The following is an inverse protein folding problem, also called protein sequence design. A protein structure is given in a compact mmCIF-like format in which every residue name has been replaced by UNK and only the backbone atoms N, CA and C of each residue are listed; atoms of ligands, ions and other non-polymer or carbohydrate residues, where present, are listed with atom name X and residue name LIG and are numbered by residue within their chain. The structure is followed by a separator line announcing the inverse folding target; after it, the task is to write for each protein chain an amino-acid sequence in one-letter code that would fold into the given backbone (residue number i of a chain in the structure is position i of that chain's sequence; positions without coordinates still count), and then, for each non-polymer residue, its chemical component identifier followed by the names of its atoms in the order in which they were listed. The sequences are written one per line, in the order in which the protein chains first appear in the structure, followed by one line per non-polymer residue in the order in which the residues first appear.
data_IF_195590951677
#
_entry.id   IF_195590951677
#
_cell.length_a   1.000
_cell.length_b   1.000
_cell.length_c   1.000
_cell.angle_alpha   90.00
_cell.angle_beta   90.00
_cell.angle_gamma   90.00
#
_symmetry.space_group_name_H-M   'P 1'
#
loop_
_entity.id
_entity.type
_entity.pdbx_description
1 polymer ?
#
# COMPACT_ATOMS: atom_id res chain seq x y z
N UNK A 1 2.85 -5.68 -6.31
CA UNK A 1 3.21 -5.31 -7.91
C UNK A 1 3.31 -3.58 -8.12
N UNK A 2 4.67 -3.97 -8.80
CA UNK A 2 4.38 -2.25 -9.51
C UNK A 2 3.49 -1.38 -10.10
N UNK A 3 3.34 -0.12 -9.73
CA UNK A 3 1.87 0.38 -10.25
C UNK A 3 2.51 1.77 -10.81
N UNK A 4 1.99 2.22 -12.03
CA UNK A 4 2.32 3.79 -12.05
C UNK A 4 1.47 4.45 -12.32
N UNK A 5 1.56 5.97 -12.69
CA UNK A 5 0.40 6.94 -12.55
C UNK A 5 -0.33 6.13 -13.96
N UNK A 6 -0.36 6.24 -14.95
CA UNK A 6 -1.04 5.47 -15.87
C UNK A 6 -2.15 4.23 -15.87
N UNK A 7 -1.57 3.43 -14.36
CA UNK A 7 -2.17 1.96 -14.62
C UNK A 7 -3.05 2.15 -12.98
N UNK A 8 -2.68 3.12 -12.12
CA UNK A 8 -3.42 3.76 -10.76
C UNK A 8 -4.57 3.24 -10.62
N UNK A 9 -5.74 3.81 -11.84
CA UNK A 9 -7.18 3.41 -11.82
C UNK A 9 -7.37 2.34 -11.97
N UNK A 10 -6.74 1.27 -12.62
CA UNK A 10 -7.55 -0.19 -13.30
C UNK A 10 -6.69 -0.46 -12.01
N UNK A 11 -5.30 -0.88 -11.68
CA UNK A 11 -4.79 -2.03 -10.32
C UNK A 11 -4.92 -1.45 -9.18
N UNK A 12 -5.52 0.12 -8.50
CA UNK A 12 -5.71 0.07 -7.53
C UNK A 12 -7.49 0.79 -6.98
N UNK A 13 -7.73 1.36 -7.74
CA UNK A 13 -8.99 2.01 -7.54
C UNK A 13 -10.08 1.08 -7.83
N UNK A 14 -9.82 0.70 -9.16
CA UNK A 14 -10.87 -0.54 -9.67
C UNK A 14 -11.06 -1.68 -8.77
N UNK A 15 -9.69 -2.43 -8.79
CA UNK A 15 -9.04 -3.96 -8.20
C UNK A 15 -9.84 -3.65 -6.52
N UNK A 16 -9.84 -2.45 -5.81
CA UNK A 16 -10.17 -2.05 -4.23
C UNK A 16 -11.72 -2.55 -4.22
N UNK A 17 -12.39 -2.71 -5.81
CA UNK A 17 -13.93 -2.82 -5.62
C UNK A 17 -14.05 -4.48 -5.11
N UNK A 18 -12.85 -5.24 -5.55
CA UNK A 18 -12.71 -6.59 -4.79
C UNK A 18 -12.04 -7.01 -3.95
N UNK A 19 -10.85 -6.63 -3.70
CA UNK A 19 -10.53 -6.61 -2.56
C UNK A 19 -9.22 -5.39 -2.16
N UNK A 20 -9.58 -4.98 -0.95
CA UNK A 20 -8.34 -4.24 -0.12
C UNK A 20 -6.85 -4.02 -1.07
N UNK A 21 -6.45 -2.68 -1.14
CA UNK A 21 -5.22 -2.68 -1.88
C UNK A 21 -4.37 -2.13 -0.65
N UNK A 22 -2.67 -1.85 -0.44
CA UNK A 22 -2.43 -1.42 0.10
C UNK A 22 -1.36 -0.88 -0.81
N UNK A 23 -1.61 0.20 -0.54
CA UNK A 23 -0.25 0.86 -1.32
C UNK A 23 0.61 1.72 -0.50
N UNK A 24 1.93 1.41 -0.73
CA UNK A 24 3.38 1.41 -0.62
C UNK A 24 4.01 2.74 -1.39
N UNK A 25 4.17 4.00 -0.93
CA UNK A 25 4.47 4.71 -1.40
C UNK A 25 5.99 5.35 -1.08
N UNK A 26 6.81 4.94 -1.82
CA UNK A 26 7.99 4.84 -1.83
C UNK A 26 9.24 5.19 -2.73
N UNK A 27 10.65 5.80 -2.49
CA UNK A 27 11.73 6.36 -3.50
C UNK A 27 12.73 5.07 -2.91
N UNK A 28 13.60 5.08 -4.11
CA UNK A 28 14.91 4.20 -4.32
C UNK A 28 16.09 4.72 -3.14
N UNK A 29 15.77 6.64 -3.00
CA UNK A 29 16.83 6.99 -1.90
C UNK A 29 16.13 6.52 -0.50
N UNK A 30 15.12 6.16 -0.01
CA UNK A 30 14.68 6.13 1.30
C UNK A 30 14.96 5.18 1.58
N UNK A 31 15.68 5.30 2.63
CA UNK A 31 16.44 4.22 3.47
C UNK A 31 15.39 3.50 4.38
N UNK A 32 14.36 4.17 4.94
CA UNK A 32 13.39 3.19 5.45
C UNK A 32 12.58 2.63 4.99
N UNK A 33 11.83 2.81 3.56
CA UNK A 33 11.31 2.48 2.56
C UNK A 33 11.63 0.78 2.47
N UNK A 34 13.31 0.94 2.41
CA UNK A 34 13.90 -0.48 2.03
C UNK A 34 13.52 -1.15 3.39
N UNK A 35 13.36 -0.84 4.20
CA UNK A 35 13.38 -1.81 5.53
C UNK A 35 11.51 -2.43 5.38
N UNK A 36 10.84 -1.46 5.10
CA UNK A 36 9.44 -1.75 4.79
C UNK A 36 9.12 -2.41 4.03
N UNK A 37 9.54 -2.41 3.08
CA UNK A 37 8.86 -2.93 1.44
C UNK A 37 9.26 -4.73 1.17
N UNK A 38 9.86 -5.14 2.09
CA UNK A 38 9.85 -6.79 2.13
C UNK A 38 8.82 -6.95 3.43
N UNK A 39 8.91 -6.30 4.39
CA UNK A 39 7.96 -6.63 5.72
C UNK A 39 6.33 -6.79 4.84
N UNK A 40 6.30 -5.12 4.17
CA UNK A 40 4.14 -5.45 3.55
C UNK A 40 4.56 -6.39 2.69
N UNK A 41 5.52 -6.76 2.05
CA UNK A 41 5.47 -8.17 0.75
C UNK A 41 5.28 -9.44 1.91
N UNK A 42 5.92 -9.63 2.42
CA UNK A 42 5.65 -10.88 3.55
C UNK A 42 4.30 -11.02 4.20
N UNK A 43 3.97 -9.68 4.58
CA UNK A 43 2.74 -9.93 5.30
C UNK A 43 1.24 -9.60 4.22
N UNK A 44 1.04 -9.20 3.52
CA UNK A 44 0.55 -9.16 2.23
C UNK A 44 0.44 -10.63 1.38
N UNK A 45 1.60 -11.11 1.42
CA UNK A 45 1.63 -12.96 0.49
C UNK A 45 1.22 -13.30 1.69
N UNK A 46 1.31 -13.72 2.85
CA UNK A 46 0.40 -14.22 3.87
C UNK A 46 -1.11 -14.24 3.90
N UNK A 47 -1.70 -13.22 3.32
CA UNK A 47 -3.13 -12.89 3.20
C UNK A 47 -4.01 -13.78 2.32
N UNK A 48 -3.01 -14.70 1.13
CA UNK A 48 -3.22 -16.04 0.12
C UNK A 48 -4.47 -15.22 -0.63
N UNK A 49 -4.23 -13.86 -1.57
CA UNK A 49 -4.78 -13.06 -2.19
C UNK A 49 -5.61 -11.76 -1.65
N UNK A 50 -6.39 -12.15 -0.38
CA UNK A 50 -7.69 -11.30 0.52
C UNK A 50 -7.09 -9.71 0.58
N UNK A 51 -5.47 -9.44 0.08
CA UNK A 51 -4.88 -8.52 0.57
C UNK A 51 -4.20 -8.49 -0.86
N UNK A 52 -4.25 -7.19 -1.77
CA UNK A 52 -2.96 -6.65 -2.86
C UNK A 52 -2.53 -5.73 -2.45
N UNK A 53 -1.13 -5.56 -2.69
CA UNK A 53 0.07 -4.88 -2.39
C UNK A 53 0.24 -4.23 -3.55
N UNK A 54 0.42 -2.47 -3.79
CA UNK A 54 0.86 -2.06 -5.09
C UNK A 54 1.98 -1.12 -4.94
N UNK A 55 2.91 -1.71 -5.34
CA UNK A 55 4.18 0.02 -4.92
C UNK A 55 4.03 1.08 -5.84
N UNK A 56 4.19 1.98 -5.44
CA UNK A 56 4.38 3.45 -5.95
C UNK A 56 5.84 4.31 -6.17
N UNK A 57 6.78 4.11 -7.07
CA UNK A 57 7.68 4.89 -6.76
C UNK A 57 7.27 6.16 -7.36
N UNK A 58 7.59 7.42 -6.26
CA UNK A 58 6.84 8.65 -6.14
C UNK A 58 8.20 9.59 -7.19
N UNK A 59 9.13 8.99 -7.35
CA UNK A 59 10.34 9.83 -8.16
C UNK A 59 9.31 9.85 -9.81
N UNK A 60 8.73 8.49 -9.80
CA UNK A 60 8.78 8.54 -11.69
C UNK A 60 6.91 9.07 -11.60
N UNK A 61 6.05 8.77 -10.49
CA UNK A 61 4.98 8.80 -10.32
C UNK A 61 3.85 10.21 -9.99
N UNK A 62 4.43 11.37 -10.20
CA UNK A 62 4.05 12.28 -9.30
C UNK A 62 2.82 12.21 -9.44
N UNK A 63 1.79 11.83 -10.41
CA UNK A 63 0.16 11.49 -9.84
C UNK A 63 -0.25 11.59 -9.35
N UNK A 64 0.19 10.12 -8.95
CA UNK A 64 -0.25 9.13 -7.62
C UNK A 64 0.20 10.40 -6.08
N UNK A 65 1.30 10.66 -6.11
CA UNK A 65 2.05 11.04 -5.05
C UNK A 65 1.43 12.35 -5.05
N UNK A 66 0.95 13.40 -5.97
CA UNK A 66 0.13 14.31 -5.62
C UNK A 66 -0.86 14.22 -5.43
N UNK A 67 -1.87 13.36 -5.77
CA UNK A 67 -3.02 12.36 -5.38
C UNK A 67 -3.50 12.64 -3.52
N UNK A 68 -2.31 11.58 -3.34
CA UNK A 68 -2.49 11.28 -1.63
C UNK A 68 -1.62 12.45 -0.58
N UNK A 69 -1.09 13.51 -1.75
CA UNK A 69 -0.30 14.29 -0.53
C UNK A 69 0.56 14.33 -0.03
N UNK A 70 1.65 13.26 -0.53
CA UNK A 70 2.43 12.71 0.02
C UNK A 70 3.49 13.94 0.73
N UNK A 71 3.93 13.58 1.57
CA UNK A 71 5.20 14.78 2.26
C UNK A 71 5.96 13.95 2.94
N UNK A 72 5.62 13.07 3.59
CA UNK A 72 6.86 11.96 3.68
C UNK A 72 7.04 10.42 3.40
N UNK A 73 8.14 9.65 3.12
CA UNK A 73 7.79 8.40 2.91
C UNK A 73 8.43 7.71 3.92
N UNK A 74 8.34 6.52 3.72
CA UNK A 74 7.59 5.65 3.41
C UNK A 74 6.10 6.16 3.90
N UNK A 75 5.05 5.97 2.88
CA UNK A 75 3.85 6.44 3.42
C UNK A 75 3.36 5.43 2.80
N UNK A 76 2.16 4.50 3.76
CA UNK A 76 0.83 3.38 3.27
C UNK A 76 -0.08 3.91 3.31
N UNK A 77 -1.48 3.48 2.61
CA UNK A 77 -2.73 3.50 2.17
C UNK A 77 -3.40 2.50 1.92
N UNK A 78 -4.27 2.49 2.58
CA UNK A 78 -5.10 0.98 2.26
C UNK A 78 -6.61 1.38 1.56
N UNK A 79 -6.63 0.78 0.48
CA UNK A 79 -7.68 1.86 -0.07
C UNK A 79 -8.99 0.30 -0.44
N UNK A 80 -10.04 0.59 0.06
CA UNK A 80 -11.11 -0.43 -0.22
C UNK A 80 -12.74 0.51 -0.77
N UNK A 81 -12.91 -0.27 -1.38
CA UNK A 81 -14.27 -0.15 -2.24
C UNK A 81 -14.37 1.47 -2.76
N UNK A 82 -12.76 1.86 -3.35
CA UNK A 82 -12.63 3.13 -3.96
C UNK A 82 -12.15 4.67 -2.18
N UNK A 83 -12.15 3.77 -1.27
CA UNK A 83 -11.71 4.79 -0.39
C UNK A 83 -10.87 4.35 0.52
N UNK A 84 -10.16 5.39 1.16
CA UNK A 84 -8.91 5.31 1.97
C UNK A 84 -9.54 4.53 3.57
N UNK A 85 -9.18 3.40 3.62
CA UNK A 85 -9.65 2.89 5.41
C UNK A 85 -8.51 2.81 6.03
N UNK A 86 -7.46 2.88 5.83
CA UNK A 86 -6.64 3.03 6.66
C UNK A 86 -4.75 3.61 6.49
N UNK A 87 -3.87 4.62 6.86
CA UNK A 87 -2.56 4.60 6.53
C UNK A 87 -1.82 4.68 7.72
N UNK A 88 -0.55 4.94 7.64
CA UNK A 88 0.36 5.01 8.34
C UNK A 88 1.30 6.18 7.47
N UNK A 89 2.86 6.23 8.00
CA UNK A 89 3.35 6.98 8.06
C UNK A 89 4.83 6.59 8.44
N UNK A 90 5.87 6.23 7.98
CA UNK A 90 6.89 6.24 8.26
C UNK A 90 7.23 4.37 8.73
N UNK A 91 8.63 3.87 8.64
CA UNK A 91 8.74 2.42 8.38
C UNK A 91 8.27 1.81 10.03
N UNK A 92 7.56 0.76 9.85
CA UNK A 92 6.87 -0.08 10.83
C UNK A 92 7.42 -1.45 11.08
N UNK A 93 7.55 -2.26 12.06
CA UNK A 93 7.92 -3.15 12.32
C UNK A 93 6.79 -4.03 12.03
N UNK A 94 7.24 -5.25 12.06
CA UNK A 94 6.12 -6.88 11.52
C UNK A 94 5.51 -6.79 12.48
N UNK A 95 5.26 -6.83 13.30
CA UNK A 95 3.71 -6.93 14.05
C UNK A 95 3.16 -5.65 13.43
N UNK A 96 3.06 -4.59 13.59
CA UNK A 96 2.50 -3.36 13.67
C UNK A 96 1.91 -3.55 12.04
N UNK A 97 2.79 -4.31 10.97
CA UNK A 97 2.16 -4.26 9.82
C UNK A 97 1.38 -5.54 9.59
N UNK A 98 1.07 -5.98 10.28
CA UNK A 98 0.65 -7.29 10.57
C UNK A 98 -0.90 -6.75 11.11
N UNK A 99 -0.98 -6.18 11.86
CA UNK A 99 -2.08 -5.71 12.63
C UNK A 99 -2.87 -4.67 11.49
N UNK A 100 -1.91 -4.27 10.90
CA UNK A 100 -2.44 -2.79 9.84
C UNK A 100 -3.21 -3.95 8.87
N UNK A 101 -3.12 -4.57 8.25
CA UNK A 101 -3.33 -5.67 7.11
C UNK A 101 -4.18 -6.85 7.71
N UNK A 102 -4.53 -7.24 8.99
CA UNK A 102 -5.32 -8.22 9.07
C UNK A 102 -6.50 -7.18 9.54
N UNK A 103 -6.22 -5.96 10.02
CA UNK A 103 -7.77 -5.12 10.27
C UNK A 103 -8.33 -5.06 8.23
N UNK A 104 -8.14 -4.75 7.59
CA UNK A 104 -8.28 -5.06 6.52
C UNK A 104 -9.31 -6.07 5.80
N UNK A 105 -8.72 -7.01 6.62
CA UNK A 105 -9.66 -8.82 6.01
C UNK A 105 -10.93 -8.76 6.80
N UNK A 106 -11.70 -9.56 5.83
CA UNK A 106 -13.26 -9.53 6.18
C UNK A 106 -13.41 -10.25 7.62
N UNK A 107 -14.53 -10.03 8.48
CA UNK A 107 -14.93 -11.08 9.69
C UNK A 107 -14.95 -12.03 8.96
N UNK A 108 -14.32 -13.05 9.68
CA UNK A 108 -14.68 -14.65 9.75
C UNK A 108 -16.26 -15.16 10.23
N UNK A 109 -16.80 -15.35 9.64
CA UNK A 109 -18.10 -15.69 10.41
C UNK A 109 -18.65 -16.97 10.44
#
# INVERSE_FOLDING_TARGET
MDVVDATFEAEVMIRSEQVPVVVDLWAPWCGPCKSLGPILERVVAGSEGRVVLAKVNIDENPGVAQSFRVQSIPAVFAIHHREVVGSFVGAQGEDAVNEFVIKLLPDDE
#
